data_IF_481504932888
#
_entry.id   IF_481504932888
#
_cell.length_a   1.000
_cell.length_b   1.000
_cell.length_c   1.000
_cell.angle_alpha   90.00
_cell.angle_beta   90.00
_cell.angle_gamma   90.00
#
_symmetry.space_group_name_H-M   'P 1'
#
loop_
_entity.id
_entity.type
_entity.pdbx_description
1 polymer ?
#
# COMPACT_ATOMS: atom_id res chain seq x y z
N UNK A 1 -25.14 -24.35 13.15
CA UNK A 1 -26.14 -22.94 12.30
C UNK A 1 -24.70 -22.11 12.03
N UNK A 2 -24.60 -21.92 10.82
CA UNK A 2 -23.30 -20.54 10.43
C UNK A 2 -24.27 -19.37 10.36
N UNK A 3 -23.23 -18.70 11.46
CA UNK A 3 -23.98 -17.33 11.59
C UNK A 3 -23.46 -16.59 10.52
N UNK A 4 -25.01 -15.65 10.56
CA UNK A 4 -25.00 -15.01 9.13
C UNK A 4 -24.02 -14.13 9.48
N UNK A 5 -22.85 -13.63 8.56
CA UNK A 5 -21.84 -12.47 8.49
C UNK A 5 -22.77 -10.88 8.95
N UNK A 6 -22.17 -9.63 10.12
CA UNK A 6 -22.75 -8.96 9.84
C UNK A 6 -21.94 -8.32 8.74
N UNK A 7 -20.53 -8.10 8.50
CA UNK A 7 -19.52 -7.53 7.62
C UNK A 7 -19.15 -8.61 6.53
N UNK A 8 -19.61 -7.87 5.33
CA UNK A 8 -18.70 -8.48 4.01
C UNK A 8 -17.33 -8.02 3.53
N UNK A 9 -16.66 -8.55 3.62
CA UNK A 9 -15.68 -7.35 2.92
C UNK A 9 -15.22 -8.45 1.57
N UNK A 10 -14.97 -7.03 0.76
CA UNK A 10 -14.55 -7.85 -0.66
C UNK A 10 -13.47 -7.58 -1.36
N UNK A 11 -12.49 -8.63 -1.31
CA UNK A 11 -11.57 -8.20 -1.46
C UNK A 11 -10.26 -9.12 -0.63
N UNK A 12 -9.21 -9.60 -0.98
CA UNK A 12 -8.29 -10.11 0.72
C UNK A 12 -7.04 -9.62 0.21
N UNK A 13 -6.66 -8.72 -0.25
CA UNK A 13 -5.66 -7.59 -0.43
C UNK A 13 -5.49 -7.27 0.88
N UNK A 14 -4.46 -6.44 0.72
CA UNK A 14 -3.74 -5.43 2.29
C UNK A 14 -4.83 -4.92 3.08
N UNK A 15 -5.67 -4.32 2.09
CA UNK A 15 -6.86 -3.39 2.51
C UNK A 15 -7.73 -4.35 3.08
N UNK A 16 -8.40 -5.28 2.68
CA UNK A 16 -9.01 -6.66 3.32
C UNK A 16 -9.16 -6.95 4.43
N UNK A 17 -7.65 -7.75 4.26
CA UNK A 17 -7.34 -8.44 5.45
C UNK A 17 -7.01 -7.40 6.67
N UNK A 18 -6.86 -6.20 6.60
CA UNK A 18 -6.83 -5.08 7.31
C UNK A 18 -8.33 -5.01 8.26
N UNK A 19 -9.00 -4.82 7.46
CA UNK A 19 -10.39 -4.23 7.95
C UNK A 19 -11.25 -5.69 8.37
N UNK A 20 -10.92 -6.72 8.07
CA UNK A 20 -11.12 -7.59 8.47
C UNK A 20 -10.29 -8.28 9.99
N UNK A 21 -8.77 -7.91 10.06
CA UNK A 21 -8.25 -8.02 11.25
C UNK A 21 -9.06 -7.31 13.12
N UNK A 22 -9.40 -5.68 12.00
CA UNK A 22 -10.30 -4.80 12.80
C UNK A 22 -11.32 -5.22 13.32
N UNK A 23 -12.26 -5.47 12.60
CA UNK A 23 -13.50 -5.52 12.58
C UNK A 23 -13.36 -7.29 13.33
N UNK A 24 -12.88 -8.11 13.30
CA UNK A 24 -12.75 -9.43 14.51
C UNK A 24 -12.53 -9.09 15.66
N UNK A 25 -11.28 -7.90 16.04
CA UNK A 25 -10.51 -7.58 16.76
C UNK A 25 -12.03 -6.90 17.45
N UNK A 26 -12.43 -6.16 17.05
CA UNK A 26 -14.16 -5.38 17.65
C UNK A 26 -15.29 -6.27 17.56
N UNK A 27 -15.27 -7.76 17.81
CA UNK A 27 -15.67 -8.80 17.91
C UNK A 27 -17.55 -8.89 16.90
N UNK A 28 -16.51 -8.35 15.41
CA UNK A 28 -17.94 -8.42 14.46
C UNK A 28 -17.54 -9.67 13.72
N UNK A 29 -18.77 -10.42 13.26
CA UNK A 29 -18.69 -11.67 12.62
C UNK A 29 -18.46 -11.45 11.14
N UNK A 30 -16.98 -11.66 10.25
CA UNK A 30 -16.41 -10.84 9.42
C UNK A 30 -16.53 -11.89 7.99
N UNK A 31 -17.18 -11.86 7.06
CA UNK A 31 -16.65 -12.98 5.80
C UNK A 31 -16.02 -11.58 5.04
N UNK A 32 -14.91 -12.30 4.67
CA UNK A 32 -14.17 -12.23 3.27
C UNK A 32 -14.15 -13.21 2.00
N UNK A 33 -14.36 -12.14 1.70
CA UNK A 33 -14.73 -12.98 -0.76
C UNK A 33 -13.46 -12.64 -1.02
N UNK A 34 -12.88 -13.21 -1.75
CA UNK A 34 -11.46 -13.17 -2.77
C UNK A 34 -11.80 -13.85 -3.83
N UNK A 35 -11.65 -13.43 -5.06
CA UNK A 35 -11.74 -14.22 -6.47
C UNK A 35 -10.68 -14.99 -6.98
N UNK A 36 -9.64 -14.75 -6.15
CA UNK A 36 -7.77 -15.90 -6.90
C UNK A 36 -7.75 -16.65 -5.21
N UNK A 37 -6.35 -15.30 -4.89
CA UNK A 37 -5.83 -15.95 -3.69
C UNK A 37 -5.54 -14.35 -2.48
N UNK A 38 -5.60 -14.67 -1.13
CA UNK A 38 -4.93 -13.81 0.00
C UNK A 38 -3.17 -12.95 -1.10
N UNK A 39 -3.57 -11.61 -1.25
CA UNK A 39 -2.84 -11.13 -1.92
C UNK A 39 -2.17 -11.28 -2.87
N UNK A 40 -2.81 -12.01 -4.08
CA UNK A 40 -2.78 -12.25 -5.34
C UNK A 40 -2.24 -11.06 -6.20
N UNK A 41 -2.86 -10.08 -5.45
CA UNK A 41 -2.82 -8.31 -6.42
C UNK A 41 -1.63 -7.69 -5.66
N UNK A 42 -1.84 -6.30 -6.46
CA UNK A 42 -0.53 -5.65 -6.05
C UNK A 42 -0.19 -5.71 -4.72
N UNK A 43 -1.21 -6.15 -3.23
CA UNK A 43 -0.40 -6.31 -2.22
C UNK A 43 0.91 -7.49 -1.91
N UNK A 44 0.62 -8.66 -2.92
CA UNK A 44 1.54 -9.40 -2.45
C UNK A 44 2.94 -9.76 -2.89
N UNK A 45 3.14 -8.43 -4.35
CA UNK A 45 4.28 -7.89 -4.72
C UNK A 45 5.28 -6.81 -4.50
N UNK A 46 4.29 -6.06 -3.47
CA UNK A 46 4.63 -5.03 -3.16
C UNK A 46 6.27 -4.93 -2.59
N UNK A 47 6.94 -3.75 -2.91
CA UNK A 47 8.23 -3.99 -1.72
C UNK A 47 7.50 -3.29 -0.40
N UNK A 48 6.44 -2.85 -0.08
CA UNK A 48 6.34 -2.30 1.50
C UNK A 48 7.06 -1.78 2.24
N UNK A 49 7.59 -0.83 1.53
CA UNK A 49 8.16 0.64 2.34
C UNK A 49 7.65 0.82 2.82
N UNK A 50 8.25 1.04 3.95
CA UNK A 50 6.71 2.23 4.79
C UNK A 50 7.89 3.61 5.16
N UNK A 51 7.39 4.41 4.66
CA UNK A 51 7.88 5.55 4.24
C UNK A 51 7.36 6.87 4.73
N UNK A 52 7.49 7.36 6.16
CA UNK A 52 6.64 8.18 6.56
C UNK A 52 6.37 9.76 6.05
N UNK A 53 8.12 9.98 5.49
CA UNK A 53 8.57 11.42 5.10
C UNK A 53 9.14 11.19 4.01
N UNK A 54 8.75 11.31 2.52
CA UNK A 54 9.25 11.87 1.60
C UNK A 54 9.07 10.90 0.56
N UNK A 55 7.70 10.19 0.20
CA UNK A 55 7.66 9.99 -1.21
C UNK A 55 7.72 11.22 -2.27
N UNK A 56 8.95 11.36 -2.44
CA UNK A 56 8.80 12.16 -3.40
C UNK A 56 8.60 13.50 -2.47
N UNK A 57 9.47 14.37 -3.29
CA UNK A 57 9.45 16.24 -2.65
C UNK A 57 9.07 17.00 -2.81
N UNK A 58 7.87 16.38 -3.01
CA UNK A 58 6.48 17.27 -3.11
C UNK A 58 5.09 17.11 -1.67
N UNK A 59 5.86 16.49 -1.03
CA UNK A 59 4.84 16.35 0.83
C UNK A 59 5.22 17.63 0.93
N UNK A 60 4.08 18.41 1.44
CA UNK A 60 4.18 19.93 1.83
C UNK A 60 3.57 19.46 3.38
N UNK A 61 4.13 20.20 4.23
CA UNK A 61 3.76 20.08 6.08
C UNK A 61 1.89 20.11 5.53
N UNK A 62 0.99 20.42 4.49
CA UNK A 62 -0.44 20.85 4.63
C UNK A 62 -0.72 19.69 3.96
N UNK A 63 -0.10 18.97 3.40
CA UNK A 63 -0.81 17.64 2.68
C UNK A 63 -1.40 17.01 3.30
N UNK A 64 -2.89 16.55 3.04
CA UNK A 64 -3.48 15.48 3.99
C UNK A 64 -3.55 14.25 4.17
N UNK A 65 -2.40 13.60 2.71
CA UNK A 65 -2.21 12.52 3.26
C UNK A 65 -0.61 12.84 4.13
N UNK A 66 0.42 13.85 4.39
CA UNK A 66 1.41 13.87 5.61
C UNK A 66 1.33 13.33 6.81
N UNK A 67 0.22 14.10 7.43
CA UNK A 67 -0.11 13.28 8.64
C UNK A 67 -1.14 12.29 8.74
N UNK A 68 -1.87 11.54 7.52
CA UNK A 68 -2.23 10.69 7.69
C UNK A 68 -0.84 9.47 7.39
N UNK A 69 -0.28 9.67 6.61
CA UNK A 69 0.88 8.68 6.27
C UNK A 69 1.61 8.18 8.01
N UNK A 70 1.94 9.41 8.28
CA UNK A 70 2.98 9.35 9.99
C UNK A 70 1.97 8.64 10.90
N UNK A 71 0.34 8.61 10.92
CA UNK A 71 -0.25 7.84 11.80
C UNK A 71 -0.43 6.30 10.97
N UNK A 72 -0.43 6.18 10.19
CA UNK A 72 -0.02 5.24 9.13
C UNK A 72 1.31 4.28 9.57
N UNK A 73 2.21 5.08 10.05
CA UNK A 73 3.38 4.54 10.34
C UNK A 73 3.52 3.95 11.50
N UNK A 74 2.75 4.84 12.58
CA UNK A 74 2.70 4.59 14.23
C UNK A 74 1.79 3.63 14.14
N UNK A 75 1.27 3.25 13.56
CA UNK A 75 0.18 1.47 13.67
C UNK A 75 1.33 0.88 13.31
N UNK A 76 1.67 0.36 12.30
CA UNK A 76 2.50 -0.23 11.66
C UNK A 76 3.82 -0.48 12.78
N UNK A 77 4.12 0.14 13.43
CA UNK A 77 5.42 -0.08 14.50
C UNK A 77 4.57 -0.41 15.90
N UNK A 78 3.80 -0.09 16.36
CA UNK A 78 2.35 -0.30 16.81
C UNK A 78 1.94 -1.93 16.84
N UNK A 79 1.60 -2.49 16.07
CA UNK A 79 0.97 -3.45 15.09
C UNK A 79 1.81 -4.81 15.17
N UNK A 80 3.26 -4.32 14.67
CA UNK A 80 4.37 -5.75 14.43
C UNK A 80 4.02 -6.56 15.78
N UNK A 81 4.67 -6.34 16.96
CA UNK A 81 4.44 -7.16 17.97
C UNK A 81 2.94 -8.00 18.59
N UNK A 82 2.03 -7.30 18.09
CA UNK A 82 0.84 -7.93 18.12
C UNK A 82 0.48 -8.46 17.32
N UNK A 83 0.86 -8.44 15.76
CA UNK A 83 0.64 -9.55 15.02
C UNK A 83 1.31 -10.81 14.98
N UNK A 84 2.65 -10.80 15.74
CA UNK A 84 3.35 -11.90 16.07
C UNK A 84 3.06 -12.75 17.03
N UNK A 85 2.34 -12.28 17.98
CA UNK A 85 1.75 -13.01 19.19
C UNK A 85 0.42 -13.46 18.52
N UNK A 86 -0.63 -12.90 17.62
CA UNK A 86 -2.04 -13.14 17.65
C UNK A 86 -1.84 -14.12 16.23
N UNK A 87 -1.04 -14.16 15.41
CA UNK A 87 -0.64 -14.86 14.36
C UNK A 87 0.37 -15.93 13.95
N UNK A 88 1.14 -15.64 14.90
CA UNK A 88 2.70 -16.45 15.22
C UNK A 88 3.37 -16.24 14.11
N UNK A 89 3.17 -15.37 12.86
CA UNK A 89 3.84 -14.99 11.74
C UNK A 89 5.25 -13.53 12.03
N UNK A 90 6.43 -13.66 12.32
CA UNK A 90 7.13 -12.65 11.54
C UNK A 90 6.57 -12.00 10.43
N UNK A 91 6.67 -10.58 10.55
CA UNK A 91 6.41 -10.27 9.10
C UNK A 91 7.74 -9.52 8.34
N UNK A 92 8.81 -10.00 8.88
CA UNK A 92 10.37 -8.94 8.54
C UNK A 92 9.93 -8.12 8.79
N UNK A 93 9.49 -7.33 9.88
CA UNK A 93 9.80 -5.68 10.35
C UNK A 93 10.88 -5.58 10.45
N UNK A 94 11.54 -4.51 9.95
CA UNK A 94 12.76 -3.62 10.38
C UNK A 94 12.81 -2.22 10.05
N UNK A 95 13.49 -1.34 10.86
CA UNK A 95 13.57 -0.12 10.38
C UNK A 95 15.20 0.35 9.63
N UNK A 96 15.17 0.99 8.44
CA UNK A 96 16.72 0.84 7.94
C UNK A 96 17.07 2.38 6.88
N UNK A 97 18.21 2.55 6.98
CA UNK A 97 18.43 4.06 6.56
C UNK A 97 17.73 3.90 4.47
N UNK A 98 17.39 5.09 4.63
CA UNK A 98 17.08 5.46 3.17
C UNK A 98 18.15 6.53 2.59
N UNK A 99 18.84 6.48 1.46
CA UNK A 99 19.78 7.08 0.30
C UNK A 99 19.23 6.99 -0.85
N UNK A 100 19.42 8.60 -0.68
CA UNK A 100 18.58 9.49 -1.66
C UNK A 100 20.00 10.33 -2.52
N UNK A 101 20.57 9.52 -3.11
CA UNK A 101 22.21 9.74 -4.05
C UNK A 101 21.78 11.53 -5.16
N UNK A 102 22.96 12.17 -5.07
CA UNK A 102 22.59 13.16 -5.92
C UNK A 102 24.16 12.69 -6.85
N UNK A 103 23.40 12.73 -8.39
CA UNK A 103 24.44 12.87 -9.46
C UNK A 103 24.82 13.52 -9.90
N UNK A 104 24.39 14.92 -9.54
CA UNK A 104 24.06 16.34 -10.48
C UNK A 104 24.39 17.72 -9.11
N UNK A 105 24.89 18.79 -9.61
CA UNK A 105 24.74 19.73 -8.80
C UNK A 105 23.73 19.74 -8.40
N UNK A 106 22.49 20.32 -9.00
CA UNK A 106 20.97 20.57 -9.09
C UNK A 106 20.46 19.43 -7.93
N UNK A 107 20.21 18.54 -8.37
CA UNK A 107 19.83 17.23 -7.25
C UNK A 107 20.49 17.27 -5.60
N UNK A 108 22.26 17.72 -5.99
CA UNK A 108 23.02 18.01 -4.63
C UNK A 108 22.25 19.15 -3.63
N UNK A 109 22.18 20.18 -4.38
CA UNK A 109 21.38 21.60 -4.03
C UNK A 109 19.71 21.15 -3.40
N UNK A 110 19.47 20.71 -4.27
CA UNK A 110 18.21 20.53 -3.99
C UNK A 110 17.75 19.97 -2.63
N UNK A 111 18.60 18.62 -2.41
CA UNK A 111 18.38 17.23 -1.47
C UNK A 111 19.56 18.06 0.15
N UNK A 112 20.18 18.74 -0.36
CA UNK A 112 21.17 19.93 0.83
C UNK A 112 19.91 20.55 1.82
N UNK A 113 19.39 21.90 0.48
CA UNK A 113 18.17 22.59 1.39
C UNK A 113 17.20 21.89 1.99
N UNK A 114 16.29 20.54 1.56
CA UNK A 114 15.53 19.57 2.19
C UNK A 114 16.32 19.25 3.25
N UNK A 115 17.42 18.74 3.41
CA UNK A 115 18.38 18.11 4.76
C UNK A 115 18.35 19.39 6.10
N UNK A 116 18.52 20.55 5.20
CA UNK A 116 18.51 21.81 6.20
C UNK A 116 17.12 21.86 6.53
N UNK A 117 16.25 22.13 5.93
CA UNK A 117 14.84 22.66 6.02
C UNK A 117 14.52 21.54 7.42
N UNK A 118 14.82 20.30 7.27
CA UNK A 118 14.07 19.63 8.19
C UNK A 118 15.17 18.63 8.92
N UNK A 119 16.02 19.43 9.72
CA UNK A 119 17.32 19.10 10.11
C UNK A 119 16.54 19.22 11.84
N UNK A 120 15.95 20.03 11.55
CA UNK A 120 15.31 20.27 13.12
C UNK A 120 13.89 19.60 13.87
N UNK A 121 12.73 19.56 12.25
CA UNK A 121 11.57 18.42 12.80
C UNK A 121 11.98 16.65 13.00
N UNK A 122 13.46 16.38 11.92
CA UNK A 122 13.26 15.17 12.12
C UNK A 122 14.85 15.06 12.20
N UNK A 123 15.32 14.68 13.71
CA UNK A 123 16.71 14.61 13.63
C UNK A 123 17.93 13.52 12.81
N UNK A 124 17.08 12.63 11.94
CA UNK A 124 17.42 11.66 11.23
C UNK A 124 17.83 11.81 9.94
N UNK A 125 17.53 13.19 9.31
CA UNK A 125 17.65 13.88 8.08
C UNK A 125 18.72 14.26 8.01
N UNK A 126 19.49 13.89 7.44
CA UNK A 126 21.07 14.09 7.55
C UNK A 126 21.83 14.45 5.73
N UNK A 127 22.49 15.14 5.17
CA UNK A 127 23.09 15.58 3.93
C UNK A 127 24.70 14.48 4.23
N UNK A 128 24.81 13.72 3.31
CA UNK A 128 26.21 12.84 3.61
C UNK A 128 27.14 13.26 2.49
N UNK A 129 28.28 12.35 2.37
CA UNK A 129 29.40 13.15 1.01
C UNK A 129 30.66 11.79 1.63
N UNK A 130 30.91 11.53 0.58
CA UNK A 130 32.36 10.92 0.39
C UNK A 130 32.70 9.26 1.70
N UNK A 131 33.50 8.98 2.41
CA UNK A 131 33.53 8.32 2.99
C UNK A 131 32.30 7.81 4.31
N UNK A 132 31.91 9.43 4.56
CA UNK A 132 30.46 8.89 5.65
C UNK A 132 29.34 8.48 5.00
N UNK A 133 29.05 8.56 3.76
CA UNK A 133 28.00 8.06 2.92
C UNK A 133 28.26 6.55 3.09
N UNK A 134 29.71 5.88 2.46
CA UNK A 134 29.73 4.68 2.06
C UNK A 134 30.18 3.70 3.63
N UNK A 135 30.43 4.20 4.60
CA UNK A 135 29.98 3.49 5.73
C UNK A 135 29.12 3.45 6.08
N UNK A 136 28.10 4.25 5.70
CA UNK A 136 26.19 3.79 5.24
C UNK A 136 25.83 2.89 4.94
N UNK A 137 26.13 2.97 2.98
CA UNK A 137 25.98 1.84 2.53
C UNK A 137 27.01 1.81 1.52
N UNK A 138 27.68 0.67 1.44
CA UNK A 138 28.89 0.80 0.61
C UNK A 138 28.54 0.30 -0.96
N UNK A 139 27.88 -0.49 -1.13
CA UNK A 139 27.44 -0.25 -2.87
C UNK A 139 26.69 1.13 -3.41
N UNK A 140 26.68 2.30 -2.83
CA UNK A 140 26.20 3.34 -3.38
C UNK A 140 26.93 3.89 -4.18
N UNK A 141 27.01 4.27 -5.66
CA UNK A 141 27.91 4.54 -6.53
C UNK A 141 28.60 5.77 -6.36
N UNK A 142 29.94 5.54 -6.66
CA UNK A 142 31.06 6.10 -6.20
C UNK A 142 31.44 7.51 -6.49
N UNK A 143 30.10 7.50 -8.08
CA UNK A 143 30.01 9.16 -8.97
C UNK A 143 28.73 9.73 -8.23
N UNK A 144 28.35 9.69 -7.42
CA UNK A 144 27.62 10.13 -6.33
C UNK A 144 28.24 11.47 -5.51
N UNK A 145 27.41 12.60 -5.79
CA UNK A 145 28.23 14.15 -5.12
C UNK A 145 28.03 14.11 -3.76
N UNK A 146 26.75 13.58 -2.99
CA UNK A 146 26.76 13.24 -2.03
C UNK A 146 25.53 12.34 -2.33
N UNK A 147 24.37 12.24 -1.07
CA UNK A 147 23.26 11.75 -0.92
C UNK A 147 22.37 12.48 0.48
N UNK A 148 21.23 12.69 0.77
CA UNK A 148 19.84 13.00 1.58
C UNK A 148 20.06 10.99 2.49
N UNK A 149 20.03 11.21 3.81
CA UNK A 149 19.95 10.00 4.25
C UNK A 149 18.37 10.19 5.34
N UNK A 150 17.72 9.21 4.92
CA UNK A 150 16.33 9.95 5.92
C UNK A 150 16.26 8.04 6.19
N UNK A 151 15.36 7.59 7.33
CA UNK A 151 14.63 6.52 8.08
C UNK A 151 13.16 6.21 7.33
N UNK A 152 13.38 4.73 7.00
CA UNK A 152 11.81 4.45 6.80
C UNK A 152 11.73 2.86 7.52
N UNK A 153 10.37 1.75 7.44
CA UNK A 153 10.32 0.99 8.02
C UNK A 153 10.07 0.17 6.71
N UNK A 154 10.08 -1.00 6.80
CA UNK A 154 9.73 -1.82 5.74
C UNK A 154 9.25 -3.53 6.41
N UNK A 155 8.60 -4.11 5.49
CA UNK A 155 8.10 -5.76 5.86
C UNK A 155 7.86 -6.06 4.83
N UNK A 156 8.29 -7.62 4.84
CA UNK A 156 7.81 -8.54 3.94
C UNK A 156 5.98 -8.68 3.51
N UNK A 157 5.85 -7.81 2.49
CA UNK A 157 4.75 -7.78 2.27
C UNK A 157 3.05 -8.68 2.38
N UNK A 158 3.65 -9.78 1.24
CA UNK A 158 2.78 -10.99 1.36
C UNK A 158 2.93 -11.83 2.66
N UNK A 159 4.39 -11.71 3.77
CA UNK A 159 3.85 -11.99 5.16
C UNK A 159 2.83 -11.82 6.34
N UNK A 160 2.82 -9.93 5.86
CA UNK A 160 2.31 -9.00 6.67
C UNK A 160 0.32 -8.96 6.28
N UNK A 161 0.25 -9.51 5.02
CA UNK A 161 -1.01 -9.71 4.59
C UNK A 161 -1.60 -10.99 5.45
N UNK A 162 -0.79 -12.06 5.45
CA UNK A 162 -1.12 -13.08 5.70
C UNK A 162 -1.42 -13.10 7.29
N UNK A 163 -0.29 -12.33 7.75
CA UNK A 163 -0.41 -11.96 9.26
C UNK A 163 -1.63 -11.52 9.78
N UNK A 164 -1.99 -10.83 8.94
CA UNK A 164 -3.44 -9.74 9.31
C UNK A 164 -4.34 -11.13 9.15
N UNK A 165 -4.36 -11.49 8.11
CA UNK A 165 -5.33 -12.84 7.50
C UNK A 165 -5.70 -14.29 8.99
N UNK A 166 -4.50 -14.34 9.38
CA UNK A 166 -4.32 -15.72 10.61
C UNK A 166 -4.96 -14.91 11.61
N UNK A 167 -4.62 -13.57 12.19
CA UNK A 167 -4.51 -13.32 13.07
C UNK A 167 -6.43 -13.21 13.07
N UNK A 168 -7.07 -12.31 12.31
CA UNK A 168 -8.60 -12.06 12.07
C UNK A 168 -9.20 -13.82 11.82
N UNK A 169 -8.61 -14.92 10.97
CA UNK A 169 -9.45 -15.92 11.58
C UNK A 169 -9.20 -16.85 12.41
N UNK A 170 -7.90 -16.94 13.45
CA UNK A 170 -8.31 -17.12 14.59
C UNK A 170 -9.16 -16.66 15.68
N UNK A 171 -9.84 -15.48 15.35
CA UNK A 171 -11.09 -14.31 15.97
C UNK A 171 -12.83 -14.58 15.00
N UNK A 172 -12.36 -16.09 14.16
CA UNK A 172 -13.33 -15.88 13.81
C UNK A 172 -13.97 -15.45 12.25
N UNK A 173 -13.00 -14.26 11.94
CA UNK A 173 -13.20 -14.59 10.11
C UNK A 173 -13.15 -15.55 9.46
N UNK A 174 -13.85 -15.37 8.91
CA UNK A 174 -13.91 -16.96 7.42
C UNK A 174 -13.72 -15.81 6.32
N UNK A 175 -13.04 -16.90 5.46
CA UNK A 175 -12.48 -16.35 3.82
C UNK A 175 -13.21 -17.63 3.60
N UNK A 176 -14.00 -16.90 2.11
CA UNK A 176 -14.05 -18.15 0.88
C UNK A 176 -13.74 -17.62 -0.46
N UNK A 177 -13.56 -18.51 -1.34
CA UNK A 177 -13.61 -18.32 -2.76
C UNK A 177 -14.42 -18.00 -3.29
N UNK A 178 -15.00 -16.66 -4.13
CA UNK A 178 -16.05 -15.46 -4.37
C UNK A 178 -15.41 -14.50 -4.68
N UNK A 179 -16.44 -14.79 -6.79
CA UNK A 179 -16.14 -13.46 -7.40
C UNK A 179 -17.34 -12.29 -7.16
N UNK A 180 -17.41 -11.15 -6.77
CA UNK A 180 -18.54 -10.65 -6.18
C UNK A 180 -18.92 -9.54 -7.37
N UNK A 181 -20.14 -9.83 -7.95
CA UNK A 181 -20.52 -9.30 -9.83
C UNK A 181 -21.63 -8.16 -9.00
N UNK A 182 -22.29 -7.64 -7.71
CA UNK A 182 -22.89 -6.92 -7.70
C UNK A 182 -22.84 -6.84 -6.19
N UNK A 183 -23.91 -5.89 -5.61
CA UNK A 183 -24.40 -5.25 -4.70
C UNK A 183 -26.04 -5.69 -4.76
N UNK A 184 -26.94 -5.76 -3.14
CA UNK A 184 -28.28 -6.34 -3.08
C UNK A 184 -28.43 -5.53 -2.34
N UNK A 185 -30.08 -4.22 -2.79
CA UNK A 185 -30.17 -3.63 -1.73
C UNK A 185 -31.65 -3.49 -1.81
N UNK A 186 -31.98 -3.21 -0.68
CA UNK A 186 -33.28 -2.99 -0.19
C UNK A 186 -33.59 -1.51 0.35
N UNK A 187 -34.95 -1.24 0.32
CA UNK A 187 -35.45 -0.28 0.97
C UNK A 187 -34.71 0.32 2.44
N UNK A 188 -33.67 1.12 2.24
CA UNK A 188 -33.50 1.49 3.97
C UNK A 188 -31.50 1.07 4.05
N UNK A 189 -31.40 0.76 2.88
CA UNK A 189 -29.83 -0.17 2.63
C UNK A 189 -29.31 -0.81 1.81
N UNK A 190 -28.11 -1.41 2.07
CA UNK A 190 -27.14 -2.82 1.36
C UNK A 190 -28.24 -4.07 2.03
N UNK A 191 -28.37 -5.18 1.88
CA UNK A 191 -28.39 -6.30 2.31
C UNK A 191 -27.54 -7.41 1.80
N UNK A 192 -26.13 -6.97 0.87
CA UNK A 192 -25.22 -7.97 0.66
C UNK A 192 -25.35 -7.97 -0.38
N UNK A 193 -24.63 -9.11 -1.24
CA UNK A 193 -23.35 -9.29 -2.34
C UNK A 193 -23.97 -10.33 -3.21
N UNK A 194 -23.77 -9.86 -4.69
CA UNK A 194 -24.38 -10.88 -5.68
C UNK A 194 -23.25 -11.87 -6.43
N UNK A 195 -22.76 -12.97 -6.27
CA UNK A 195 -21.95 -13.92 -6.92
C UNK A 195 -21.83 -13.92 -8.52
N UNK A 196 -20.65 -14.23 -9.09
CA UNK A 196 -20.70 -14.07 -10.37
C UNK A 196 -21.72 -15.98 -10.17
N UNK A 197 -21.59 -16.93 -9.83
CA UNK A 197 -22.42 -17.97 -10.26
C UNK A 197 -23.52 -18.17 -9.32
N UNK A 198 -24.73 -16.67 -9.46
CA UNK A 198 -25.64 -16.58 -8.92
C UNK A 198 -25.81 -16.63 -7.67
N UNK A 199 -25.23 -16.79 -6.75
CA UNK A 199 -25.36 -16.79 -5.35
C UNK A 199 -25.69 -15.52 -4.70
N UNK A 200 -26.23 -15.49 -3.69
CA UNK A 200 -26.63 -14.08 -2.70
C UNK A 200 -26.01 -14.46 -1.65
N UNK A 201 -25.17 -13.77 -0.67
CA UNK A 201 -24.69 -13.75 0.70
C UNK A 201 -25.15 -12.22 0.97
N UNK A 202 -25.88 -12.14 1.99
CA UNK A 202 -26.51 -10.99 2.97
C UNK A 202 -25.97 -10.87 4.11
N UNK A 203 -25.69 -9.37 4.13
CA UNK A 203 -24.99 -8.70 5.03
C UNK A 203 -25.59 -7.44 5.24
N UNK A 204 -25.82 -6.42 6.80
CA UNK A 204 -26.24 -5.63 6.44
C UNK A 204 -24.86 -4.53 6.35
N UNK A 205 -23.51 -4.74 6.00
CA UNK A 205 -22.85 -4.17 6.03
C UNK A 205 -21.60 -4.83 5.10
N UNK A 206 -21.65 -4.09 4.11
CA UNK A 206 -20.41 -4.26 2.84
C UNK A 206 -19.21 -3.16 2.72
N UNK A 207 -18.50 -3.53 2.28
CA UNK A 207 -17.04 -3.11 2.78
C UNK A 207 -15.95 -3.43 1.09
N UNK A 208 -15.75 -2.64 0.49
CA UNK A 208 -14.88 -2.77 -1.12
C UNK A 208 -13.51 -2.53 -0.97
N UNK A 209 -12.95 -3.56 -0.67
CA UNK A 209 -11.53 -3.79 -0.50
C UNK A 209 -11.03 -4.25 -2.37
N UNK A 210 -11.19 -3.45 -3.50
CA UNK A 210 -11.54 -4.38 -4.91
C UNK A 210 -9.75 -3.93 -5.21
N UNK A 211 -8.89 -3.07 -4.83
CA UNK A 211 -8.09 -2.23 -5.74
C UNK A 211 -7.84 -1.86 -6.97
N UNK A 212 -7.56 -2.15 -7.44
CA UNK A 212 -7.92 -1.64 -9.15
C UNK A 212 -8.94 -1.72 -9.80
N UNK A 213 -9.65 -3.05 -8.81
CA UNK A 213 -10.80 -3.84 -9.77
C UNK A 213 -12.19 -2.73 -9.23
N UNK A 214 -12.00 -1.99 -7.84
CA UNK A 214 -12.90 -0.85 -7.69
C UNK A 214 -13.72 0.06 -8.11
N UNK A 215 -13.37 0.08 -9.86
CA UNK A 215 -13.77 0.86 -10.52
C UNK A 215 -15.25 0.16 -11.35
N UNK A 216 -15.04 -1.13 -11.31
CA UNK A 216 -16.09 -2.25 -11.60
C UNK A 216 -17.26 -1.87 -10.76
N UNK A 217 -16.75 -1.22 -9.00
CA UNK A 217 -18.14 -0.93 -8.45
C UNK A 217 -19.27 0.20 -8.99
N UNK A 218 -18.43 0.72 -9.96
CA UNK A 218 -19.03 1.62 -10.53
C UNK A 218 -20.63 2.04 -11.41
N UNK A 219 -20.68 0.62 -11.81
CA UNK A 219 -21.42 -0.25 -12.45
C UNK A 219 -23.01 -0.80 -11.10
N UNK A 220 -22.22 -0.69 -10.10
CA UNK A 220 -23.36 -1.51 -8.82
C UNK A 220 -23.85 0.02 -8.26
N UNK A 221 -22.87 0.54 -8.13
CA UNK A 221 -23.69 2.12 -6.89
C UNK A 221 -23.86 2.98 -8.02
N UNK A 222 -24.23 2.82 -9.08
CA UNK A 222 -24.33 4.22 -10.43
C UNK A 222 -23.29 5.90 -9.81
N UNK A 223 -22.28 5.14 -9.35
CA UNK A 223 -21.54 6.22 -9.05
C UNK A 223 -19.73 6.74 -9.98
N UNK A 224 -19.60 7.48 -10.17
CA UNK A 224 -18.46 7.99 -10.91
C UNK A 224 -16.72 6.99 -9.38
N UNK A 225 -16.35 6.59 -9.79
CA UNK A 225 -15.15 5.76 -9.19
C UNK A 225 -14.20 6.14 -9.85
N UNK A 226 -13.14 6.85 -10.06
CA UNK A 226 -12.20 6.85 -10.80
C UNK A 226 -10.90 6.38 -10.56
N UNK A 227 -10.83 4.96 -10.34
CA UNK A 227 -9.54 4.38 -10.16
C UNK A 227 -9.24 3.75 -10.98
N UNK A 228 -8.20 3.40 -11.66
CA UNK A 228 -7.55 2.46 -12.48
C UNK A 228 -6.31 1.90 -12.24
N UNK A 229 -5.81 0.90 -13.08
CA UNK A 229 -4.62 -0.03 -12.64
C UNK A 229 -3.31 0.96 -13.31
N UNK A 230 -2.51 0.78 -12.55
CA UNK A 230 -1.39 1.32 -13.16
C UNK A 230 -0.11 0.22 -12.70
N UNK A 231 0.49 -0.50 -13.79
CA UNK A 231 1.28 -1.53 -13.52
C UNK A 231 3.10 -1.00 -12.92
N UNK A 232 3.39 -1.77 -12.08
CA UNK A 232 4.54 -1.92 -11.67
C UNK A 232 5.31 -3.03 -11.76
N UNK A 233 6.63 -2.83 -12.10
CA UNK A 233 7.56 -4.37 -12.39
C UNK A 233 8.52 -4.12 -11.31
N UNK A 234 9.08 -5.59 -10.54
CA UNK A 234 10.25 -5.46 -9.66
C UNK A 234 10.94 -7.01 -10.33
N UNK A 235 12.06 -6.37 -9.95
CA UNK A 235 13.10 -7.73 -10.51
C UNK A 235 13.49 -7.98 -8.89
N UNK A 236 13.29 -9.50 -8.55
CA UNK A 236 14.20 -9.94 -7.11
C UNK A 236 15.65 -10.52 -7.66
N UNK A 237 16.29 -9.56 -6.72
CA UNK A 237 17.78 -10.06 -7.01
C UNK A 237 18.87 -11.17 -5.68
N UNK A 238 19.49 -11.90 -5.87
CA UNK A 238 20.13 -12.48 -5.09
C UNK A 238 21.55 -11.49 -5.16
N UNK A 239 21.53 -10.80 -4.22
CA UNK A 239 23.61 -9.79 -4.05
C UNK A 239 24.16 -10.91 -3.59
N UNK A 240 25.41 -10.92 -3.86
CA UNK A 240 26.51 -11.59 -2.85
C UNK A 240 27.00 -11.03 -2.08
N UNK A 241 27.49 -11.30 -0.68
CA UNK A 241 28.11 -10.80 0.31
C UNK A 241 28.92 -9.75 0.13
N UNK A 242 29.04 -8.19 0.77
CA UNK A 242 27.60 -7.95 1.61
C UNK A 242 26.72 -7.45 1.17
N UNK A 243 25.81 -7.97 2.03
CA UNK A 243 24.85 -7.49 1.16
C UNK A 243 24.33 -5.79 1.60
N UNK A 244 23.24 -5.57 0.71
CA UNK A 244 22.91 -4.01 1.17
C UNK A 244 21.98 -3.60 2.46
N UNK A 245 22.72 -2.52 3.30
CA UNK A 245 22.30 -2.23 4.55
C UNK A 245 21.18 -0.99 4.59
N UNK A 246 21.38 -0.42 3.61
CA UNK A 246 20.33 0.66 3.09
C UNK A 246 19.31 0.32 2.13
N UNK A 247 18.15 1.06 1.90
CA UNK A 247 17.42 1.40 0.61
C UNK A 247 18.16 2.48 0.33
N UNK A 248 18.17 2.44 -1.38
CA UNK A 248 18.97 3.20 -2.28
C UNK A 248 17.55 3.56 -3.02
N UNK A 249 17.18 4.89 -3.37
CA UNK A 249 15.61 5.75 -3.65
C UNK A 249 16.15 6.25 -4.64
N UNK A 250 16.24 6.34 -5.63
CA UNK A 250 16.86 7.56 -7.05
C UNK A 250 15.63 7.54 -8.33
N UNK A 251 14.94 8.90 -8.56
CA UNK A 251 14.07 9.12 -10.27
C UNK A 251 13.07 7.96 -9.69
N UNK A 252 12.50 7.54 -8.74
CA UNK A 252 11.09 7.44 -8.29
C UNK A 252 11.45 5.32 -8.55
N UNK A 253 12.81 5.07 -8.92
CA UNK A 253 13.62 3.34 -8.50
C UNK A 253 13.96 3.64 -7.34
N UNK A 254 14.45 1.78 -7.05
CA UNK A 254 14.81 1.97 -5.73
C UNK A 254 15.57 0.53 -5.62
N UNK A 255 16.46 -0.04 -5.01
CA UNK A 255 16.61 -0.93 -3.71
C UNK A 255 16.51 -1.24 -2.45
N UNK A 256 15.92 -2.52 -2.48
CA UNK A 256 15.52 -2.55 -1.21
C UNK A 256 16.14 -4.16 -0.62
N UNK A 257 16.52 -4.29 0.19
CA UNK A 257 16.87 -5.18 0.68
C UNK A 257 16.16 -5.78 1.45
N UNK A 258 15.56 -7.20 1.44
CA UNK A 258 14.50 -8.05 2.61
C UNK A 258 14.65 -8.46 3.51
N UNK A 259 14.11 -8.88 4.61
CA UNK A 259 14.80 -9.94 5.43
C UNK A 259 14.89 -11.35 5.29
N UNK A 260 14.23 -11.82 4.04
CA UNK A 260 14.19 -12.49 3.63
C UNK A 260 15.37 -13.47 2.51
N UNK A 261 16.18 -12.34 2.69
CA UNK A 261 17.84 -12.24 1.58
C UNK A 261 17.46 -12.24 0.42
N UNK A 262 16.43 -11.32 0.10
CA UNK A 262 16.01 -11.02 -1.76
C UNK A 262 16.34 -9.93 -1.37
N UNK A 263 16.87 -8.98 -1.96
CA UNK A 263 16.82 -7.70 -2.61
C UNK A 263 15.92 -6.93 -3.85
N UNK A 264 14.87 -6.11 -3.80
CA UNK A 264 14.03 -5.96 -4.63
C UNK A 264 14.30 -4.61 -5.33
N UNK A 265 15.03 -5.11 -6.30
CA UNK A 265 15.06 -3.70 -7.88
C UNK A 265 14.03 -3.22 -8.11
N UNK A 266 13.53 -1.97 -8.38
CA UNK A 266 12.15 -1.32 -8.68
C UNK A 266 12.13 0.06 -8.82
N UNK A 267 10.95 0.69 -8.90
CA UNK A 267 10.01 0.04 -9.76
C UNK A 267 9.48 0.77 -11.11
N UNK A 268 8.67 0.00 -12.39
CA UNK A 268 8.21 0.66 -13.09
C UNK A 268 6.99 1.07 -12.93
N UNK A 269 6.36 2.49 -13.81
CA UNK A 269 5.00 3.07 -13.50
C UNK A 269 4.01 3.10 -15.20
N UNK A 270 3.92 2.33 -15.18
CA UNK A 270 3.02 2.20 -16.93
C UNK A 270 1.54 2.51 -16.66
N UNK A 271 1.21 3.67 -16.50
CA UNK A 271 -0.44 3.91 -17.02
C UNK A 271 -1.09 3.23 -17.94
N UNK A 272 -0.55 2.89 -18.83
CA UNK A 272 -1.45 2.43 -20.23
C UNK A 272 -1.26 0.58 -20.18
N UNK A 273 -1.28 0.40 -18.98
CA UNK A 273 -1.16 -1.15 -19.45
C UNK A 273 -2.35 -1.61 -19.01
N UNK A 274 -3.57 -0.87 -19.05
CA UNK A 274 -4.98 -1.77 -18.52
C UNK A 274 -4.83 -2.59 -17.03
N UNK A 275 -5.48 -3.14 -17.30
CA UNK A 275 -5.27 -4.74 -16.59
C UNK A 275 -4.46 -6.18 -16.91
N UNK A 276 -3.71 -5.26 -17.84
CA UNK A 276 -2.45 -6.66 -18.28
C UNK A 276 -1.12 -6.63 -17.12
N UNK A 277 -1.55 -7.74 -16.45
CA UNK A 277 -0.45 -8.29 -15.40
C UNK A 277 0.51 -9.12 -15.52
N UNK A 278 1.26 -8.62 -16.57
CA UNK A 278 2.40 -9.67 -17.15
C UNK A 278 3.52 -8.65 -16.84
N UNK A 279 5.18 -9.19 -16.75
CA UNK A 279 6.08 -8.34 -16.86
C UNK A 279 6.65 -8.42 -17.97
N UNK A 280 7.63 -7.42 -18.58
CA UNK A 280 7.73 -7.19 -20.00
C UNK A 280 9.76 -7.29 -20.32
N UNK A 281 10.29 -7.18 -21.34
CA UNK A 281 11.66 -7.36 -21.24
C UNK A 281 12.05 -5.72 -20.86
N UNK A 282 10.82 -4.72 -21.34
CA UNK A 282 10.96 -3.52 -21.28
C UNK A 282 11.99 -2.74 -20.10
N UNK A 283 10.91 -3.62 -19.03
CA UNK A 283 10.74 -3.14 -17.73
C UNK A 283 11.79 -3.78 -17.05
N UNK A 284 12.53 -5.08 -17.15
CA UNK A 284 13.30 -5.68 -16.54
C UNK A 284 14.93 -4.69 -17.38
N UNK A 285 15.00 -3.90 -18.41
CA UNK A 285 15.89 -3.44 -18.93
C UNK A 285 15.70 -2.42 -18.33
N UNK A 286 14.50 -1.07 -18.01
CA UNK A 286 14.54 -0.24 -17.62
C UNK A 286 14.90 -0.22 -15.87
N UNK A 287 14.73 -1.14 -15.31
CA UNK A 287 14.97 -1.81 -13.97
C UNK A 287 15.98 -1.90 -13.45
N UNK A 288 17.48 -3.13 -14.31
CA UNK A 288 18.55 -3.11 -14.51
C UNK A 288 19.25 -1.65 -14.52
N UNK A 289 19.18 -1.02 -15.87
CA UNK A 289 19.94 0.14 -15.94
C UNK A 289 20.09 0.86 -14.84
N UNK A 290 18.64 1.40 -14.12
CA UNK A 290 18.51 2.10 -13.05
C UNK A 290 19.45 1.43 -11.30
N UNK A 291 18.99 -0.13 -11.45
CA UNK A 291 19.97 -0.73 -9.82
C UNK A 291 21.25 -0.61 -10.75
N UNK A 292 21.66 -0.36 -11.26
CA UNK A 292 23.62 -0.21 -12.12
C UNK A 292 23.81 1.08 -11.81
N UNK A 293 23.30 1.76 -12.05
CA UNK A 293 23.27 3.16 -11.48
C UNK A 293 23.30 3.31 -10.83
N UNK A 294 22.25 2.75 -9.97
CA UNK A 294 22.81 3.04 -7.84
C UNK A 294 23.83 2.79 -7.28
N UNK A 295 23.55 0.98 -7.98
CA UNK A 295 24.82 0.12 -6.91
C UNK A 295 25.10 -0.30 -8.36
N UNK A 296 26.72 -0.04 -9.14
CA UNK A 296 27.30 -0.55 -9.74
C UNK A 296 27.80 -2.12 -9.45
N UNK A 297 28.06 -2.61 -8.27
CA UNK A 297 28.47 -3.63 -7.59
C UNK A 297 27.18 -4.76 -8.13
N UNK A 298 26.18 -4.16 -8.20
CA UNK A 298 25.05 -5.02 -8.28
C UNK A 298 24.71 -5.93 -10.04
N UNK A 299 26.29 -5.40 -10.71
CA UNK A 299 26.36 -6.55 -11.78
C UNK A 299 26.47 -7.82 -11.56
N UNK A 300 26.97 -8.50 -10.51
CA UNK A 300 27.50 -9.79 -10.04
C UNK A 300 25.87 -10.44 -9.78
N UNK A 301 25.09 -9.68 -9.38
CA UNK A 301 23.54 -10.05 -8.88
C UNK A 301 23.07 -10.86 -9.90
N UNK A 302 22.35 -12.21 -9.06
CA UNK A 302 21.69 -13.07 -9.85
C UNK A 302 20.08 -12.65 -9.99
N UNK A 303 19.45 -12.46 -11.26
CA UNK A 303 18.22 -12.19 -11.43
C UNK A 303 17.41 -13.58 -11.11
N UNK A 304 16.62 -13.69 -9.23
CA UNK A 304 16.07 -14.55 -8.87
C UNK A 304 14.25 -14.78 -9.44
N UNK A 305 14.35 -13.53 -9.91
CA UNK A 305 12.66 -13.35 -10.20
C UNK A 305 11.95 -12.29 -11.23
N UNK A 306 11.22 -11.93 -11.91
CA UNK A 306 10.53 -10.66 -12.38
C UNK A 306 9.16 -10.80 -12.31
N UNK A 307 8.52 -9.63 -11.20
CA UNK A 307 7.09 -9.89 -10.52
C UNK A 307 6.23 -8.63 -10.89
N UNK A 308 5.26 -8.60 -11.44
CA UNK A 308 4.18 -7.10 -11.26
C UNK A 308 2.85 -7.07 -10.78
N UNK A 309 2.73 -5.94 -10.72
CA UNK A 309 1.19 -5.70 -10.03
C UNK A 309 0.64 -4.99 -10.37
N UNK A 310 -1.00 -4.60 -10.65
CA UNK A 310 -1.66 -3.56 -10.93
C UNK A 310 -1.85 -2.56 -9.23
N UNK A 311 -1.24 -1.07 -9.74
CA UNK A 311 -1.33 -0.15 -8.54
C UNK A 311 -2.68 -0.42 -8.23
N UNK A 312 -3.65 0.33 -7.29
CA UNK A 312 -5.04 1.43 -7.74
C UNK A 312 -4.71 2.35 -7.32
N UNK A 313 -4.92 3.32 -9.00
CA UNK A 313 -4.62 4.82 -8.86
C UNK A 313 -5.82 5.43 -8.86
N UNK A 314 -5.95 6.58 -8.34
CA UNK A 314 -7.22 7.31 -8.33
C UNK A 314 -6.75 8.41 -9.39
N UNK A 315 -7.90 9.42 -9.58
CA UNK A 315 -7.59 10.32 -10.44
C UNK A 315 -6.65 11.53 -9.98
N UNK A 316 -7.37 11.81 -8.59
CA UNK A 316 -6.60 12.95 -7.81
C UNK A 316 -5.41 12.53 -7.33
N UNK A 317 -5.00 11.43 -7.16
CA UNK A 317 -4.01 10.45 -6.19
C UNK A 317 -4.09 10.52 -4.98
N UNK A 318 -5.55 11.21 -4.64
CA UNK A 318 -5.48 10.60 -3.13
C UNK A 318 -6.72 9.28 -3.10
N UNK A 319 -6.51 8.37 -1.86
CA UNK A 319 -7.31 7.12 -1.43
C UNK A 319 -8.87 7.51 -1.61
N UNK A 320 -9.59 6.53 -1.92
CA UNK A 320 -11.40 6.54 -1.32
C UNK A 320 -11.41 5.92 -0.60
N UNK A 321 -11.74 6.86 0.98
CA UNK A 321 -12.03 6.30 1.99
C UNK A 321 -12.86 6.74 2.77
N UNK A 322 -14.33 5.76 3.22
CA UNK A 322 -15.33 6.08 3.94
C UNK A 322 -16.51 5.30 3.30
N UNK A 323 -17.72 6.14 3.82
CA UNK A 323 -19.00 5.87 3.46
C UNK A 323 -19.82 5.69 1.53
N UNK A 324 -20.03 5.00 1.40
CA UNK A 324 -20.47 5.21 -0.19
C UNK A 324 -21.75 6.07 -0.07
N UNK A 325 -21.54 7.33 -0.81
CA UNK A 325 -23.17 7.96 -0.78
C UNK A 325 -23.95 7.17 -1.29
N UNK A 326 -25.34 7.53 -0.87
CA UNK A 326 -26.78 6.85 -1.69
C UNK A 326 -26.84 5.62 -0.86
N UNK A 327 -25.84 5.07 -0.36
CA UNK A 327 -25.58 3.59 -0.24
C UNK A 327 -25.60 3.39 1.47
N UNK A 328 -26.25 3.27 2.08
CA UNK A 328 -26.40 2.89 3.79
C UNK A 328 -25.63 1.73 3.98
N UNK A 329 -24.91 1.60 4.59
CA UNK A 329 -23.89 -0.13 5.18
C UNK A 329 -22.97 -0.16 3.64
N UNK A 330 -22.39 0.29 2.59
CA UNK A 330 -21.46 0.24 2.02
C UNK A 330 -20.77 1.12 2.29
N UNK A 331 -19.08 0.38 2.55
CA UNK A 331 -18.07 1.47 2.90
C UNK A 331 -16.65 1.15 1.44
N UNK A 332 -15.98 1.84 1.48
CA UNK A 332 -14.89 1.98 0.49
C UNK A 332 -13.84 2.35 0.89
N UNK A 333 -12.52 1.32 0.34
CA UNK A 333 -10.96 1.65 0.84
C UNK A 333 -10.56 1.32 -0.32
N UNK A 334 -10.01 2.08 -1.30
CA UNK A 334 -9.30 1.88 -2.12
C UNK A 334 -8.03 3.71 -2.97
N UNK A 335 -7.36 3.05 -3.80
CA UNK A 335 -6.94 4.21 -4.83
C UNK A 335 -6.09 4.33 -3.86
N UNK A 336 -5.04 4.16 -2.92
CA UNK A 336 -3.87 3.98 -2.29
C UNK A 336 -2.45 4.12 -3.56
N UNK A 337 -2.90 3.79 -4.49
CA UNK A 337 -1.32 4.07 -5.50
C UNK A 337 -0.10 3.03 -4.79
N UNK A 338 0.79 4.11 -4.71
CA UNK A 338 2.21 3.52 -4.65
C UNK A 338 2.16 3.56 -2.71
N UNK A 339 1.38 4.14 -2.26
CA UNK A 339 1.33 4.13 -0.14
C UNK A 339 0.47 3.23 0.31
N UNK A 340 0.30 2.78 -0.51
CA UNK A 340 -1.11 1.65 -0.09
C UNK A 340 -0.98 0.51 1.02
N UNK A 341 0.07 0.17 0.74
CA UNK A 341 1.23 -0.73 2.57
C UNK A 341 1.43 0.50 3.79
N UNK A 342 1.47 1.34 3.70
CA UNK A 342 1.77 2.26 4.62
C UNK A 342 0.82 2.98 4.95
N UNK A 343 -0.50 3.05 4.33
CA UNK A 343 -1.67 3.61 4.63
C UNK A 343 -2.75 2.60 4.85
N UNK A 344 -2.10 1.15 4.77
CA UNK A 344 -3.24 0.11 5.38
C UNK A 344 -3.80 0.12 6.16
N UNK A 345 -2.55 0.33 7.49
CA UNK A 345 -3.18 0.54 9.13
C UNK A 345 -4.04 1.14 9.25
N UNK A 346 -3.69 2.31 8.70
CA UNK A 346 -4.38 3.46 9.54
C UNK A 346 -6.02 3.89 8.77
N UNK A 347 -6.11 3.54 7.33
CA UNK A 347 -6.89 3.66 6.39
C UNK A 347 -8.08 2.67 6.96
N UNK A 348 -7.70 0.99 7.00
CA UNK A 348 -8.73 0.20 7.54
C UNK A 348 -9.10 0.61 8.88
N UNK A 349 -8.28 0.98 9.78
CA UNK A 349 -8.93 1.10 11.20
C UNK A 349 -9.76 2.28 11.31
N UNK A 350 -9.54 3.43 10.55
CA UNK A 350 -10.78 4.17 9.96
C UNK A 350 -12.07 3.60 9.80
N UNK A 351 -12.09 3.04 9.23
CA UNK A 351 -13.26 2.02 8.47
C UNK A 351 -14.35 1.13 9.60
N UNK A 352 -13.05 0.64 10.29
CA UNK A 352 -13.38 -0.47 11.13
C UNK A 352 -14.24 0.59 12.27
N UNK A 353 -13.72 1.55 12.49
CA UNK A 353 -14.13 2.71 13.68
C UNK A 353 -15.63 3.22 13.79
N UNK A 354 -15.34 3.69 12.00
CA UNK A 354 -16.67 4.14 11.43
C UNK A 354 -17.62 3.13 11.33
N UNK A 355 -17.79 1.90 11.13
CA UNK A 355 -18.50 0.71 11.02
C UNK A 355 -18.56 0.66 12.40
N UNK A 356 -17.74 0.59 13.80
CA UNK A 356 -18.12 0.07 14.99
C UNK A 356 -18.93 1.63 16.08
N UNK A 357 -18.68 2.57 15.88
CA UNK A 357 -18.56 3.60 16.65
C UNK A 357 -19.42 5.14 15.93
N UNK A 358 -19.22 4.95 14.50
CA UNK A 358 -20.24 5.99 13.71
C UNK A 358 -18.51 7.02 13.49
N UNK A 359 -17.17 6.99 14.02
CA UNK A 359 -16.99 8.41 14.17
C UNK A 359 -15.38 7.22 13.65
N UNK A 360 -14.12 8.36 13.11
CA UNK A 360 -13.21 7.96 12.64
C UNK A 360 -12.33 8.86 13.04
N UNK A 361 -11.20 7.85 13.58
CA UNK A 361 -9.60 8.47 14.73
C UNK A 361 -8.89 9.84 13.88
N UNK A 362 -9.23 9.84 12.42
CA UNK A 362 -8.18 10.85 11.89
C UNK A 362 -9.63 11.34 11.21
N UNK A 363 -9.79 12.77 10.36
CA UNK A 363 -10.22 13.14 9.52
C UNK A 363 -9.82 12.39 8.03
N UNK A 364 -11.19 12.45 7.48
CA UNK A 364 -11.49 11.51 5.94
C UNK A 364 -12.04 12.18 5.22
N UNK A 365 -12.43 13.94 5.54
CA UNK A 365 -12.54 14.72 4.66
C UNK A 365 -12.09 14.97 3.34
N UNK A 366 -10.91 14.66 3.15
CA UNK A 366 -9.82 14.66 1.84
C UNK A 366 -10.06 13.48 0.89
N UNK A 367 -10.41 12.04 1.87
CA UNK A 367 -10.30 10.98 1.23
C UNK A 367 -11.85 10.39 0.99
N UNK A 368 -12.87 11.07 1.29
CA UNK A 368 -14.17 11.23 1.00
C UNK A 368 -14.33 10.74 -0.47
N UNK A 369 -15.11 9.76 -0.07
CA UNK A 369 -15.51 8.97 -1.79
C UNK A 369 -16.68 10.08 -2.52
N UNK A 370 -17.56 10.52 -2.16
CA UNK A 370 -18.20 11.78 -2.41
C UNK A 370 -17.73 12.97 -3.23
N UNK A 371 -16.81 12.99 -3.04
CA UNK A 371 -15.87 14.10 -3.80
C UNK A 371 -15.61 13.91 -5.22
N UNK A 372 -15.94 12.77 -5.60
CA UNK A 372 -16.07 12.37 -7.20
C UNK A 372 -17.36 12.47 -7.83
N UNK A 373 -18.59 12.63 -6.30
CA UNK A 373 -19.76 12.43 -6.94
C UNK A 373 -20.50 14.28 -7.39
N UNK A 374 -20.70 13.86 -8.68
CA UNK A 374 -21.48 15.78 -9.22
C UNK A 374 -22.23 16.23 -8.73
N UNK A 375 -22.02 17.04 -7.32
CA UNK A 375 -23.03 18.10 -6.92
C UNK A 375 -23.88 18.15 -8.08
N UNK A 376 -25.54 17.73 -7.86
CA UNK A 376 -26.77 17.83 -8.31
C UNK A 376 -26.66 19.49 -8.36
N UNK A 377 -26.42 20.24 -9.19
CA UNK A 377 -26.74 21.46 -8.98
C UNK A 377 -28.30 21.65 -8.67
N UNK A 378 -28.33 21.80 -7.64
CA UNK A 378 -30.78 21.92 -7.78
C UNK A 378 -30.69 23.86 -8.77
N UNK A 379 -31.24 23.01 -9.77
CA UNK A 379 -31.73 23.79 -10.83
C UNK A 379 -32.84 24.28 -10.59
N UNK A 380 -33.04 25.43 -9.26
CA UNK A 380 -34.48 25.55 -9.24
C UNK A 380 -35.17 26.35 -10.63
#
# INVERSE_FOLDING_TARGET
MTNQPEVIVVGAGVMGCSIAYWLSKAEYTVLVLEQEAIACGASGVAAAMLEAVGHGAHLTTNDPLTAFARAGFELHQALQPLLLEESGMDTGYRENPVIHPAFTAAEAETLQAYALERCHDTPAVQWLEGQALWDVEPHVNRAVLGALVTHQAQVLAYRFVLALARAAEQRGMELRHGEVVGLERQAGGVIGVRLRNGGTLTAPVVVLAMGPWSQHAAAWLDLCIPIYPVRGQLLELRVPDPQLRATISYSGMYLVHKADGITLAGTTEEHDSGFINQPTAAGRQAILEAALKMAPTLAEAEVVGQVCGLRPCSADHLPLIGAVPGWPGVYMVAGHFRSGMLLSTISTRCIADLISTGKSPVSLAAFDPARFTPTLHASL
#
